data_IF_803849925387
#
_entry.id   IF_803849925387
#
_cell.length_a   1.000
_cell.length_b   1.000
_cell.length_c   1.000
_cell.angle_alpha   90.00
_cell.angle_beta   90.00
_cell.angle_gamma   90.00
#
_symmetry.space_group_name_H-M   'P 1'
#
loop_
_entity.id
_entity.type
_entity.pdbx_description
1 polymer ?
#
# COMPACT_ATOMS: atom_id res chain seq x y z
N UNK A 1 0.41 -2.13 9.44
CA UNK A 1 1.51 -2.38 9.37
C UNK A 1 2.75 -1.13 9.49
N UNK A 2 3.92 -1.17 10.80
CA UNK A 2 4.55 0.27 10.81
C UNK A 2 6.12 -0.09 10.57
N UNK A 3 6.77 1.07 10.67
CA UNK A 3 8.14 0.85 10.35
C UNK A 3 8.53 2.20 11.92
N UNK A 4 9.20 1.99 12.65
CA UNK A 4 8.97 3.01 14.16
C UNK A 4 10.65 3.09 14.32
N UNK A 5 11.36 2.02 13.62
CA UNK A 5 12.73 1.68 14.01
C UNK A 5 13.75 2.90 12.82
N UNK A 6 14.83 3.21 13.12
CA UNK A 6 15.61 4.01 11.76
C UNK A 6 15.92 2.42 10.82
N UNK A 7 15.98 2.80 9.78
CA UNK A 7 16.35 1.89 8.46
C UNK A 7 18.03 1.90 8.26
N UNK A 8 18.77 0.49 8.33
CA UNK A 8 19.55 0.37 8.08
C UNK A 8 19.84 -0.55 6.66
N UNK A 9 20.10 0.28 5.62
CA UNK A 9 20.61 -0.70 4.33
C UNK A 9 21.56 -2.17 4.34
N UNK A 10 22.84 -1.84 5.43
CA UNK A 10 23.99 -2.52 5.62
C UNK A 10 23.20 -3.92 6.71
N UNK A 11 22.50 -3.60 7.50
CA UNK A 11 21.51 -4.92 8.10
C UNK A 11 20.64 -5.71 7.44
N UNK A 12 20.94 -5.52 6.39
CA UNK A 12 20.00 -6.31 5.32
C UNK A 12 20.56 -7.79 5.05
N UNK A 13 19.70 -8.71 4.44
CA UNK A 13 20.41 -9.69 4.19
C UNK A 13 21.43 -8.95 2.66
N UNK A 14 22.64 -10.18 2.06
CA UNK A 14 23.24 -9.34 0.66
C UNK A 14 22.61 -9.88 -0.08
N UNK A 15 21.18 -10.45 -0.48
CA UNK A 15 20.73 -10.86 -1.61
C UNK A 15 19.77 -9.81 -1.87
N UNK A 16 19.04 -8.93 -0.54
CA UNK A 16 18.68 -7.72 -1.13
C UNK A 16 19.25 -6.61 -1.07
N UNK A 17 20.46 -6.30 -0.32
CA UNK A 17 21.25 -5.67 -0.90
C UNK A 17 21.69 -5.11 -2.25
N UNK A 18 21.81 -6.41 -2.62
CA UNK A 18 22.24 -6.91 -4.21
C UNK A 18 21.01 -6.21 -5.13
N UNK A 19 19.39 -6.54 -4.77
CA UNK A 19 18.78 -5.97 -5.59
C UNK A 19 17.80 -4.90 -5.04
N UNK A 20 18.29 -4.14 -4.45
CA UNK A 20 18.52 -2.96 -3.98
C UNK A 20 19.58 -1.51 -5.00
N UNK A 21 20.51 -2.43 -4.72
CA UNK A 21 21.66 -1.98 -5.62
C UNK A 21 21.58 -1.95 -7.32
N UNK A 22 21.15 -2.96 -7.35
CA UNK A 22 20.48 -3.21 -8.76
C UNK A 22 19.66 -2.31 -9.40
N UNK A 23 18.43 -2.21 -8.48
CA UNK A 23 17.57 -0.99 -8.75
C UNK A 23 18.15 0.58 -8.96
N UNK A 24 18.91 0.56 -7.97
CA UNK A 24 19.63 2.10 -7.87
C UNK A 24 20.79 2.45 -9.16
N UNK A 25 20.77 1.46 -9.43
CA UNK A 25 21.99 1.50 -11.06
C UNK A 25 21.01 1.73 -12.16
N UNK A 26 19.53 1.32 -12.26
CA UNK A 26 18.70 0.94 -13.18
C UNK A 26 17.75 2.88 -13.09
N UNK A 27 17.41 3.36 -11.79
CA UNK A 27 16.29 4.03 -12.03
C UNK A 27 16.82 4.85 -11.23
N UNK A 28 16.13 6.03 -10.72
CA UNK A 28 16.46 7.22 -10.34
C UNK A 28 14.84 8.01 -9.77
N UNK A 29 14.84 7.59 -8.72
CA UNK A 29 13.87 8.15 -7.55
C UNK A 29 13.96 9.26 -6.96
N UNK A 30 12.65 10.56 -7.24
CA UNK A 30 12.74 11.69 -6.53
C UNK A 30 11.17 11.95 -6.19
N UNK A 31 10.98 12.88 -5.59
CA UNK A 31 9.58 13.42 -5.41
C UNK A 31 9.46 13.97 -6.61
N UNK A 32 7.90 13.80 -7.46
CA UNK A 32 7.97 14.84 -7.79
C UNK A 32 6.11 15.77 -8.33
N UNK A 33 6.33 16.62 -8.83
CA UNK A 33 4.60 17.16 -8.66
C UNK A 33 3.68 16.53 -9.84
N UNK A 34 2.89 15.72 -9.43
CA UNK A 34 2.15 15.00 -9.85
C UNK A 34 1.47 15.79 -11.49
N UNK A 35 0.80 17.04 -10.97
CA UNK A 35 0.47 18.11 -12.11
C UNK A 35 1.04 18.05 -13.40
N UNK A 36 2.59 17.98 -13.33
CA UNK A 36 3.50 17.63 -14.33
C UNK A 36 3.55 16.56 -15.11
N UNK A 37 3.18 15.06 -14.62
CA UNK A 37 3.44 13.67 -14.69
C UNK A 37 2.06 13.23 -15.17
N UNK A 38 0.71 13.51 -15.35
CA UNK A 38 -0.29 13.21 -15.39
C UNK A 38 -0.60 11.61 -16.35
N UNK A 39 -0.56 12.43 -17.58
CA UNK A 39 -0.03 10.87 -18.31
C UNK A 39 0.55 9.98 -18.02
N UNK A 40 1.82 10.16 -17.50
CA UNK A 40 2.83 9.36 -16.96
C UNK A 40 2.77 8.09 -15.96
N UNK A 41 1.55 9.18 -15.28
CA UNK A 41 1.23 8.55 -13.75
C UNK A 41 -0.04 7.16 -13.83
N UNK A 42 -1.02 8.13 -14.84
CA UNK A 42 -2.47 6.95 -15.89
C UNK A 42 -1.61 5.76 -16.39
N UNK A 43 -0.32 5.75 -17.18
CA UNK A 43 0.19 4.59 -18.04
C UNK A 43 0.85 3.86 -16.72
N UNK A 44 1.35 4.21 -15.87
CA UNK A 44 1.91 3.41 -14.77
C UNK A 44 1.05 2.60 -14.15
N UNK A 45 -0.45 3.42 -13.67
CA UNK A 45 -1.14 2.41 -12.88
C UNK A 45 -2.19 1.70 -13.71
N UNK A 46 -2.35 1.79 -15.19
CA UNK A 46 -2.92 1.07 -15.87
C UNK A 46 -1.92 -0.21 -16.25
N UNK A 47 -0.87 0.16 -16.92
CA UNK A 47 0.26 -1.06 -16.91
C UNK A 47 0.38 -2.05 -15.25
N UNK A 48 0.34 -1.64 -14.38
CA UNK A 48 0.36 -2.12 -13.13
C UNK A 48 -1.34 -2.79 -13.02
N UNK A 49 -2.08 -2.26 -13.22
CA UNK A 49 -3.50 -3.31 -13.26
C UNK A 49 -2.92 -4.75 -14.25
N UNK A 50 -2.91 -4.30 -15.30
CA UNK A 50 -2.65 -5.04 -16.38
C UNK A 50 -1.95 -6.51 -16.26
N UNK A 51 -1.30 -6.25 -14.78
CA UNK A 51 -0.42 -7.24 -14.00
C UNK A 51 -0.89 -8.23 -13.17
N UNK A 52 -2.12 -7.41 -13.17
CA UNK A 52 -3.31 -8.03 -11.88
C UNK A 52 -4.07 -9.18 -12.13
N UNK A 53 -4.69 -10.35 -11.84
CA UNK A 53 -6.00 -11.40 -12.35
C UNK A 53 -6.78 -10.37 -13.03
N UNK A 54 -7.15 -10.96 -13.69
CA UNK A 54 -8.53 -9.92 -14.81
C UNK A 54 -9.86 -9.72 -13.39
N UNK A 55 -10.17 -10.74 -12.72
CA UNK A 55 -11.19 -10.71 -11.63
C UNK A 55 -10.90 -9.48 -10.43
N UNK A 56 -9.79 -8.93 -10.62
CA UNK A 56 -9.15 -7.95 -9.49
C UNK A 56 -9.00 -6.79 -10.11
N UNK A 57 -9.14 -6.21 -11.45
CA UNK A 57 -8.20 -5.29 -12.31
C UNK A 57 -9.57 -3.98 -11.85
N UNK A 58 -9.36 -3.02 -11.15
CA UNK A 58 -10.47 -1.93 -11.34
C UNK A 58 -10.53 -1.45 -13.04
N UNK A 59 -11.86 -1.05 -13.13
CA UNK A 59 -12.09 -0.21 -14.08
C UNK A 59 -11.73 0.93 -13.96
N UNK A 60 -10.50 1.81 -14.37
CA UNK A 60 -10.27 3.38 -14.38
C UNK A 60 -10.95 4.15 -15.34
N UNK A 61 -11.53 5.29 -15.06
CA UNK A 61 -11.54 6.67 -16.20
C UNK A 61 -10.47 7.12 -16.31
N UNK A 62 -10.04 7.43 -17.05
CA UNK A 62 -8.99 8.36 -17.83
C UNK A 62 -8.78 9.73 -17.17
N UNK A 63 -9.94 10.52 -17.41
CA UNK A 63 -10.23 11.84 -17.47
C UNK A 63 -10.18 11.97 -15.83
N UNK A 64 -11.34 10.77 -15.19
CA UNK A 64 -11.51 11.11 -14.12
C UNK A 64 -10.18 11.10 -12.99
N UNK A 65 -9.08 10.19 -13.57
CA UNK A 65 -8.36 9.87 -12.78
C UNK A 65 -7.20 10.83 -12.78
N UNK A 66 -7.08 11.55 -14.54
CA UNK A 66 -5.81 12.55 -14.32
C UNK A 66 -6.53 14.07 -13.40
N UNK A 67 -8.32 13.58 -13.34
CA UNK A 67 -8.89 15.25 -12.71
C UNK A 67 -8.58 15.01 -11.23
N UNK A 68 -8.16 13.84 -10.76
CA UNK A 68 -8.17 13.68 -9.41
C UNK A 68 -6.75 14.53 -9.17
N UNK A 69 -5.92 14.15 -9.82
CA UNK A 69 -4.50 14.25 -9.61
C UNK A 69 -4.90 15.97 -8.79
N UNK A 70 -5.31 17.13 -9.45
CA UNK A 70 -5.42 18.11 -8.93
C UNK A 70 -6.13 18.49 -7.28
N UNK A 71 -6.34 17.23 -6.54
CA UNK A 71 -6.62 17.05 -5.10
C UNK A 71 -5.75 16.36 -4.49
N UNK A 72 -4.08 15.73 -5.43
CA UNK A 72 -3.39 15.58 -4.33
C UNK A 72 -2.41 16.30 -3.92
N UNK A 73 -2.57 17.62 -3.58
CA UNK A 73 -1.87 18.96 -2.95
C UNK A 73 -1.37 18.75 -1.71
N UNK A 74 -2.03 17.72 -1.05
CA UNK A 74 -1.59 17.46 0.22
C UNK A 74 -0.64 16.19 0.44
N UNK A 75 -0.54 15.67 -0.82
CA UNK A 75 0.46 14.27 -0.70
C UNK A 75 1.45 14.49 -0.98
N UNK A 76 2.47 13.84 -1.08
CA UNK A 76 3.80 13.73 -1.31
C UNK A 76 4.20 12.68 -2.32
N UNK A 77 4.35 12.86 -3.15
CA UNK A 77 4.82 12.06 -4.68
C UNK A 77 5.67 11.65 -4.91
N UNK A 78 6.23 10.22 -4.59
CA UNK A 78 7.45 9.75 -5.39
C UNK A 78 7.61 9.30 -6.80
N UNK A 79 8.21 9.44 -7.99
CA UNK A 79 8.43 8.73 -9.12
C UNK A 79 9.81 8.11 -9.54
N UNK A 80 9.63 7.14 -9.65
CA UNK A 80 11.13 6.45 -9.92
C UNK A 80 10.95 6.22 -11.67
N UNK A 81 11.92 6.91 -12.00
CA UNK A 81 12.10 6.94 -13.21
C UNK A 81 13.61 5.96 -14.00
N UNK A 82 13.21 5.37 -15.20
CA UNK A 82 14.26 4.80 -15.96
C UNK A 82 15.09 5.61 -16.15
N UNK A 83 16.93 5.40 -15.81
CA UNK A 83 17.58 6.01 -16.10
C UNK A 83 18.36 6.25 -17.43
N UNK A 84 17.96 5.74 -18.10
CA UNK A 84 18.67 5.20 -19.67
C UNK A 84 17.54 6.24 -20.57
N UNK A 85 16.12 5.89 -20.11
CA UNK A 85 14.71 6.63 -21.05
C UNK A 85 14.49 7.75 -20.58
N UNK A 86 14.63 7.94 -19.01
CA UNK A 86 13.68 8.90 -18.61
C UNK A 86 11.92 8.66 -18.24
N UNK A 87 12.10 7.45 -18.69
CA UNK A 87 10.80 7.01 -18.33
C UNK A 87 10.24 6.79 -17.15
N UNK A 88 9.13 7.28 -16.81
CA UNK A 88 8.37 6.93 -15.13
C UNK A 88 7.78 5.58 -15.77
N UNK A 89 8.58 5.04 -14.25
CA UNK A 89 8.32 3.45 -14.47
C UNK A 89 7.47 2.90 -12.97
N UNK A 90 7.61 3.80 -11.85
CA UNK A 90 7.25 3.36 -10.58
C UNK A 90 6.52 5.11 -10.02
N UNK A 91 5.42 4.81 -9.26
CA UNK A 91 4.85 6.23 -8.23
C UNK A 91 4.23 5.87 -7.16
N UNK A 92 5.02 6.44 -6.23
CA UNK A 92 4.35 5.65 -4.80
C UNK A 92 3.42 7.28 -4.29
N UNK A 93 2.55 7.28 -3.66
CA UNK A 93 1.76 8.89 -2.91
C UNK A 93 1.86 8.35 -1.14
N UNK A 94 2.24 9.54 -0.64
CA UNK A 94 2.38 9.52 0.67
C UNK A 94 1.52 10.29 0.97
N UNK A 95 0.61 10.17 2.88
CA UNK A 95 0.50 11.44 3.45
C UNK A 95 0.80 11.78 4.63
N UNK A 96 1.50 12.90 4.82
CA UNK A 96 2.69 13.03 6.00
C UNK A 96 1.02 13.81 7.22
N UNK A 97 1.55 13.17 8.27
CA UNK A 97 0.93 13.72 9.56
C UNK A 97 1.89 14.02 10.58
N UNK A 98 1.71 14.91 11.81
CA UNK A 98 2.66 15.06 12.35
C UNK A 98 3.69 13.81 13.14
N UNK A 99 3.02 12.68 13.56
CA UNK A 99 3.79 11.88 13.75
C UNK A 99 3.80 10.84 12.59
N UNK A 100 3.30 10.69 12.27
CA UNK A 100 3.46 9.29 10.84
C UNK A 100 3.06 9.79 9.77
N UNK A 101 3.83 9.30 8.62
CA UNK A 101 3.50 8.80 7.43
C UNK A 101 3.35 8.06 6.59
N UNK A 102 1.79 8.06 6.16
CA UNK A 102 1.06 7.03 5.48
C UNK A 102 1.42 6.76 3.87
N UNK A 103 1.71 5.52 4.23
CA UNK A 103 2.38 4.39 2.91
C UNK A 103 1.20 4.35 2.10
N UNK A 104 0.33 5.28 1.46
CA UNK A 104 -0.69 4.85 0.83
C UNK A 104 -0.61 3.80 -0.54
N UNK A 105 0.28 3.87 -1.59
CA UNK A 105 0.04 3.82 -2.98
C UNK A 105 1.75 3.37 -3.47
N UNK A 106 2.10 1.73 -3.59
CA UNK A 106 2.88 1.90 -4.58
C UNK A 106 2.27 1.35 -6.21
N UNK A 107 2.93 1.75 -7.35
CA UNK A 107 2.50 0.87 -8.53
C UNK A 107 3.63 1.23 -9.15
N UNK A 108 3.87 -0.10 -9.83
CA UNK A 108 4.92 0.24 -10.91
C UNK A 108 5.08 -1.00 -12.21
N UNK A 109 5.11 -0.73 -13.28
CA UNK A 109 5.19 -1.12 -14.41
C UNK A 109 5.80 -2.84 -14.18
N UNK A 110 5.15 -3.29 -14.25
CA UNK A 110 5.94 -5.17 -14.22
C UNK A 110 6.93 -5.46 -14.96
N UNK A 111 7.50 -4.85 -16.01
CA UNK A 111 8.63 -5.13 -16.61
C UNK A 111 10.12 -4.40 -15.63
N UNK A 112 9.63 -3.40 -14.62
CA UNK A 112 10.16 -2.53 -14.19
C UNK A 112 10.45 -3.23 -12.92
N UNK A 113 9.47 -4.12 -12.52
CA UNK A 113 9.75 -4.75 -11.19
C UNK A 113 11.40 -5.57 -10.89
N UNK A 114 11.05 -6.87 -12.07
CA UNK A 114 12.42 -7.54 -12.21
C UNK A 114 13.39 -7.12 -11.87
N UNK A 115 13.83 -5.08 -12.36
CA UNK A 115 14.77 -4.53 -12.24
C UNK A 115 14.78 -3.75 -11.10
N UNK A 116 14.44 -4.10 -10.22
CA UNK A 116 14.30 -3.57 -8.26
C UNK A 116 13.64 -2.41 -8.05
N UNK A 117 12.68 -2.44 -9.22
CA UNK A 117 11.82 -0.36 -8.72
C UNK A 117 11.25 -0.41 -7.73
N UNK A 118 10.60 -1.73 -7.09
CA UNK A 118 9.99 -2.07 -6.04
C UNK A 118 10.53 -1.27 -4.56
N UNK A 119 11.47 -2.08 -4.45
CA UNK A 119 12.96 -1.98 -3.62
C UNK A 119 13.51 -0.46 -3.51
N UNK A 120 13.36 0.01 -4.63
CA UNK A 120 14.30 1.35 -4.56
C UNK A 120 13.23 2.40 -4.02
N UNK A 121 11.97 2.34 -4.68
CA UNK A 121 10.82 3.34 -4.04
C UNK A 121 10.86 3.34 -2.52
N UNK A 122 10.81 2.09 -2.23
CA UNK A 122 10.70 1.60 -0.69
C UNK A 122 11.75 2.55 0.19
N UNK A 123 13.46 2.06 -0.23
CA UNK A 123 14.10 2.81 0.30
C UNK A 123 14.26 3.63 -0.22
N UNK A 124 14.46 4.95 -1.19
CA UNK A 124 14.28 6.12 -1.39
C UNK A 124 13.51 6.64 0.01
N UNK A 125 12.58 6.14 0.00
CA UNK A 125 11.46 6.69 1.36
C UNK A 125 11.55 6.24 2.42
N UNK A 126 12.36 5.35 2.64
CA UNK A 126 12.88 4.87 3.92
C UNK A 126 14.18 5.83 4.46
N UNK A 127 15.23 6.18 3.11
CA UNK A 127 16.22 7.16 3.42
C UNK A 127 15.95 8.70 4.00
N UNK A 128 14.76 9.25 3.25
CA UNK A 128 14.03 10.65 3.06
C UNK A 128 13.45 10.76 4.29
N UNK A 129 13.02 9.64 5.34
CA UNK A 129 12.43 10.06 6.94
C UNK A 129 13.20 9.46 7.39
N UNK A 130 14.36 8.56 7.34
CA UNK A 130 15.18 7.75 8.29
C UNK A 130 15.65 8.93 9.59
N UNK A 131 15.89 9.79 9.62
CA UNK A 131 16.44 10.77 10.76
C UNK A 131 15.22 11.16 11.90
N UNK A 132 13.80 10.52 11.56
CA UNK A 132 12.85 10.71 11.91
C UNK A 132 12.34 9.46 13.03
N UNK A 133 12.50 8.42 12.09
CA UNK A 133 11.90 7.15 12.46
C UNK A 133 12.88 6.86 14.23
N UNK A 134 12.45 6.21 14.65
CA UNK A 134 12.57 5.77 16.09
C UNK A 134 12.60 7.01 16.87
N UNK A 135 11.74 8.61 16.43
CA UNK A 135 12.11 9.67 17.65
C UNK A 135 10.48 10.23 17.59
N UNK A 136 9.47 9.29 17.93
CA UNK A 136 7.93 9.42 17.70
C UNK A 136 7.00 9.48 16.66
N UNK A 137 7.76 9.15 15.25
CA UNK A 137 7.75 9.59 14.13
C UNK A 137 7.79 7.73 13.63
N UNK A 138 6.69 7.97 12.81
CA UNK A 138 6.47 5.97 12.26
C UNK A 138 6.19 6.21 10.84
N UNK A 139 6.52 4.96 9.66
CA UNK A 139 5.53 4.95 8.63
C UNK A 139 4.86 3.88 8.99
N UNK A 140 3.80 3.70 8.53
CA UNK A 140 2.45 3.04 8.08
C UNK A 140 2.11 3.09 6.81
N UNK A 141 2.40 1.37 6.76
CA UNK A 141 1.34 1.34 5.17
C UNK A 141 -0.06 0.64 5.70
N UNK A 142 -1.11 1.30 6.42
CA UNK A 142 -2.06 1.37 6.41
C UNK A 142 -2.84 0.25 7.09
N UNK A 143 -4.15 0.15 7.01
CA UNK A 143 -5.02 -1.01 7.73
C UNK A 143 -4.76 -2.61 6.43
N UNK A 144 -4.38 -3.67 7.30
CA UNK A 144 -5.03 -4.55 6.88
C UNK A 144 -5.93 -5.19 5.88
N UNK A 145 -6.06 -5.54 4.88
CA UNK A 145 -7.49 -5.48 3.88
C UNK A 145 -8.28 -6.56 4.48
N UNK A 146 -8.95 -6.58 4.76
CA UNK A 146 -10.40 -7.80 5.22
C UNK A 146 -10.19 -8.76 4.20
N UNK A 147 -10.31 -8.47 2.54
CA UNK A 147 -10.73 -9.08 1.43
C UNK A 147 -9.80 -9.41 0.55
N UNK A 148 -8.24 -9.24 1.18
CA UNK A 148 -7.27 -9.39 -0.14
C UNK A 148 -5.89 -10.04 0.78
N UNK A 149 -5.50 -10.88 0.31
CA UNK A 149 -4.21 -11.10 1.01
C UNK A 149 -3.22 -9.55 0.37
N UNK A 150 -2.52 -9.35 1.44
CA UNK A 150 -1.00 -8.11 0.91
C UNK A 150 0.25 -8.33 1.22
N UNK A 151 0.14 -9.29 0.10
CA UNK A 151 1.50 -9.33 -0.13
C UNK A 151 2.83 -8.61 -0.42
N UNK A 152 2.50 -7.15 0.10
CA UNK A 152 3.24 -6.09 -0.32
C UNK A 152 3.17 -6.10 1.41
N UNK A 153 2.41 -5.93 2.13
CA UNK A 153 2.91 -6.33 3.95
C UNK A 153 3.68 -6.85 4.08
N UNK A 154 3.49 -8.14 3.67
CA UNK A 154 4.53 -9.39 3.66
C UNK A 154 5.99 -9.27 3.44
N UNK A 155 6.12 -8.49 2.20
CA UNK A 155 6.89 -7.93 1.62
C UNK A 155 7.84 -7.00 2.35
N UNK A 156 7.36 -5.85 3.23
CA UNK A 156 7.74 -4.94 3.93
C UNK A 156 8.46 -5.56 5.56
N UNK A 157 7.29 -6.48 5.77
CA UNK A 157 7.98 -6.87 6.85
C UNK A 157 9.01 -8.10 6.45
N UNK A 158 9.10 -8.63 5.68
CA UNK A 158 10.04 -9.53 5.48
C UNK A 158 11.62 -8.99 5.22
N UNK A 159 11.25 -7.77 4.17
CA UNK A 159 12.56 -7.34 3.72
C UNK A 159 12.78 -5.45 4.08
N UNK A 160 12.47 -5.27 5.08
CA UNK A 160 12.32 -3.75 5.49
C UNK A 160 12.32 -3.15 6.72
N UNK A 161 12.10 -4.25 7.67
CA UNK A 161 11.44 -4.62 9.08
C UNK A 161 10.63 -3.20 9.77
N UNK A 162 9.85 -3.72 8.65
CA UNK A 162 8.07 -3.01 9.10
C UNK A 162 7.87 -4.05 10.21
N UNK A 163 7.01 -3.87 11.33
CA UNK A 163 6.28 -4.95 12.16
C UNK A 163 4.94 -4.55 12.57
N UNK A 164 4.10 -5.98 13.39
CA UNK A 164 2.72 -5.65 13.01
C UNK A 164 2.14 -4.74 13.62
N UNK A 165 1.45 -3.87 13.63
CA UNK A 165 0.86 -2.95 15.20
C UNK A 165 -0.35 -3.35 15.26
N UNK A 166 -1.20 -3.93 16.09
CA UNK A 166 -1.89 -4.07 16.22
C UNK A 166 -3.11 -2.87 16.85
N UNK A 167 -4.11 -2.90 16.30
CA UNK A 167 -5.02 -2.04 17.18
C UNK A 167 -6.00 -2.61 17.71
N UNK A 168 -6.63 -1.77 18.35
CA UNK A 168 -8.21 -2.23 18.70
C UNK A 168 -9.52 -1.97 17.70
N UNK A 169 -10.30 -2.98 16.80
CA UNK A 169 -11.01 -2.55 15.52
C UNK A 169 -12.67 -2.30 16.93
N UNK A 170 -13.25 -1.09 16.37
CA UNK A 170 -14.45 -0.75 17.34
C UNK A 170 -15.31 -0.34 15.48
N UNK A 171 -16.34 -0.94 16.02
CA UNK A 171 -17.50 -0.58 14.83
C UNK A 171 -18.91 -0.08 15.18
N UNK A 172 -19.07 1.12 14.42
CA UNK A 172 -20.17 1.66 14.86
C UNK A 172 -20.87 1.13 13.70
N UNK A 173 -22.26 0.62 14.39
CA UNK A 173 -22.85 0.40 12.70
C UNK A 173 -24.71 1.24 13.28
N UNK A 174 -25.08 1.43 12.08
CA UNK A 174 -26.08 2.23 11.83
C UNK A 174 -27.48 0.80 12.65
N UNK A 175 -28.43 1.42 13.26
CA UNK A 175 -29.69 0.47 13.99
C UNK A 175 -29.97 -0.27 13.41
N UNK A 176 -30.15 -0.21 12.48
CA UNK A 176 -31.19 -1.27 11.41
C UNK A 176 -29.64 -2.17 10.94
N UNK A 177 -28.42 -1.27 10.71
CA UNK A 177 -27.34 -2.62 9.94
C UNK A 177 -27.39 -3.87 11.33
N UNK A 178 -27.29 -3.27 12.62
CA UNK A 178 -26.83 -3.93 13.55
C UNK A 178 -27.58 -4.90 14.12
N UNK A 179 -28.83 -4.54 14.20
CA UNK A 179 -29.99 -5.46 13.68
C UNK A 179 -30.00 -6.27 12.79
N UNK A 180 -29.21 -6.39 11.48
CA UNK A 180 -29.25 -7.74 10.60
C UNK A 180 -27.64 -8.45 11.10
N UNK A 181 -26.51 -7.93 11.37
CA UNK A 181 -25.35 -8.50 11.88
C UNK A 181 -25.46 -9.42 12.79
N UNK A 182 -26.54 -8.67 14.01
CA UNK A 182 -26.94 -9.71 14.90
C UNK A 182 -27.64 -10.89 14.38
N UNK A 183 -28.86 -10.97 13.67
CA UNK A 183 -29.51 -11.85 13.26
C UNK A 183 -28.74 -13.00 12.14
N UNK A 184 -27.30 -12.67 11.54
CA UNK A 184 -26.97 -13.06 10.71
C UNK A 184 -25.57 -13.73 11.43
N UNK A 185 -25.30 -13.40 12.67
CA UNK A 185 -24.27 -13.59 13.48
C UNK A 185 -23.68 -15.07 13.76
N UNK A 186 -24.91 -15.72 14.07
CA UNK A 186 -24.73 -17.08 14.09
C UNK A 186 -24.65 -17.99 13.08
N UNK A 187 -25.19 -17.85 11.96
CA UNK A 187 -24.98 -18.24 10.40
C UNK A 187 -23.70 -18.13 9.87
N UNK A 188 -22.59 -16.73 10.28
CA UNK A 188 -21.77 -16.45 9.94
C UNK A 188 -20.90 -17.60 9.34
N UNK A 189 -20.57 -18.91 9.58
CA UNK A 189 -19.72 -19.94 8.97
C UNK A 189 -20.73 -20.39 7.76
N UNK A 190 -21.65 -20.07 7.16
CA UNK A 190 -22.09 -20.56 6.02
C UNK A 190 -21.96 -19.78 4.70
N UNK A 191 -21.32 -18.42 5.65
CA UNK A 191 -21.49 -17.31 3.92
C UNK A 191 -20.18 -17.61 3.62
N UNK A 192 -20.09 -18.16 2.63
CA UNK A 192 -18.94 -18.26 1.61
C UNK A 192 -18.96 -17.07 0.82
N UNK A 193 -17.65 -16.25 0.71
CA UNK A 193 -17.21 -15.33 -0.26
C UNK A 193 -17.04 -15.93 -1.96
N UNK A 194 -18.68 -16.32 -2.57
CA UNK A 194 -18.89 -16.67 -3.73
C UNK A 194 -19.36 -15.72 -4.71
N UNK A 195 -19.75 -14.90 -3.67
CA UNK A 195 -20.33 -13.84 -4.82
C UNK A 195 -20.28 -12.65 -3.93
N UNK A 196 -20.81 -11.29 -4.88
CA UNK A 196 -20.63 -10.10 -4.90
C UNK A 196 -20.70 -9.96 -2.79
N UNK A 197 -21.84 -10.36 -2.93
CA UNK A 197 -22.71 -9.91 -1.15
C UNK A 197 -22.17 -11.06 -0.22
N UNK A 198 -21.89 -12.19 -0.25
CA UNK A 198 -21.64 -12.82 0.33
C UNK A 198 -20.18 -12.77 0.42
N UNK A 199 -19.55 -12.07 -0.34
CA UNK A 199 -17.84 -11.23 -0.14
C UNK A 199 -18.01 -10.34 0.95
N UNK A 200 -19.32 -9.67 0.77
CA UNK A 200 -19.71 -8.29 1.97
C UNK A 200 -19.92 -8.94 3.10
N UNK A 201 -20.61 -9.75 3.25
CA UNK A 201 -21.59 -10.04 4.58
C UNK A 201 -20.38 -11.19 4.85
N UNK A 202 -19.32 -11.67 4.36
CA UNK A 202 -18.25 -12.76 5.16
C UNK A 202 -17.22 -11.40 6.06
N UNK A 203 -16.92 -10.40 4.99
CA UNK A 203 -16.29 -9.51 5.69
C UNK A 203 -16.61 -8.65 6.79
N UNK A 204 -18.14 -8.36 6.79
CA UNK A 204 -18.24 -7.85 7.85
C UNK A 204 -18.69 -8.87 8.72
N UNK A 205 -18.82 -9.83 8.81
CA UNK A 205 -18.65 -11.07 9.59
C UNK A 205 -17.10 -11.19 10.54
N UNK A 206 -16.57 -11.22 9.43
CA UNK A 206 -14.87 -11.12 10.02
C UNK A 206 -14.48 -9.79 11.08
N UNK A 207 -15.10 -8.71 10.74
CA UNK A 207 -14.86 -7.27 11.56
C UNK A 207 -15.38 -7.35 12.27
N UNK A 208 -16.20 -8.39 12.81
CA UNK A 208 -17.43 -8.35 13.98
C UNK A 208 -16.79 -9.20 14.88
N UNK A 209 -16.26 -10.21 14.13
CA UNK A 209 -14.84 -11.44 14.95
C UNK A 209 -13.83 -11.05 15.82
N UNK A 210 -13.49 -9.91 14.74
CA UNK A 210 -12.32 -9.25 15.54
C UNK A 210 -12.37 -8.24 16.56
N UNK A 211 -13.74 -7.67 16.76
CA UNK A 211 -14.39 -7.02 17.82
C UNK A 211 -14.21 -7.73 19.13
N UNK A 212 -14.89 -8.87 18.64
CA UNK A 212 -15.21 -9.28 19.98
C UNK A 212 -14.30 -10.67 20.07
N UNK A 213 -13.25 -10.66 19.86
CA UNK A 213 -12.29 -11.51 20.13
C UNK A 213 -11.31 -10.70 20.95
N UNK A 214 -11.39 -11.10 22.29
CA UNK A 214 -10.74 -10.00 23.15
C UNK A 214 -9.05 -10.95 22.45
N UNK A 215 -8.22 -10.32 22.12
CA UNK A 215 -6.88 -10.66 22.12
C UNK A 215 -6.09 -10.78 23.60
N UNK A 216 -5.82 -11.86 23.82
CA UNK A 216 -5.22 -12.34 25.11
C UNK A 216 -3.62 -12.14 24.55
#
# INVERSE_FOLDING_TARGET
MIKDTPFDINALKAKRRYEINKGKKNFDVKRIRPSEHRDELYEVLMAAYQGWPEKYRPTVNEEKFKNSINSWGDLIVYGGFDKVEGKLCAFSYLKEYPNYLEFSVLRARPDSERSGINATMVVAILEDYNERLGKAFYINDGERAIRHETAFQDYLEKYFGFRKAYCRLNIQYQWWVKAIVKTIWPFRKIFVANNKIGSIISSVMKMEECCKNKQN
#
